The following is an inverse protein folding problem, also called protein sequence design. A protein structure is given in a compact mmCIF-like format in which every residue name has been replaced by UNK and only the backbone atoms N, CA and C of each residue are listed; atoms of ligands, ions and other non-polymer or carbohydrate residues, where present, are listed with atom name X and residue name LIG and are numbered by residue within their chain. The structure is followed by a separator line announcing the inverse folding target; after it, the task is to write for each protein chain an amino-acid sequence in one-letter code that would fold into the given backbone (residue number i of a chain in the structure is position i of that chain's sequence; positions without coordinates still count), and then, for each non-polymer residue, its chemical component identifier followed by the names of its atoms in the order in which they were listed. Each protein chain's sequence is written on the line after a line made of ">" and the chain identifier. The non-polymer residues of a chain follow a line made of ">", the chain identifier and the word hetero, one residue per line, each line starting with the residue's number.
data_IF_969410580644
#
_entry.id   IF_969410580644
#
_cell.length_a   1.000
_cell.length_b   1.000
_cell.length_c   1.000
_cell.angle_alpha   90.00
_cell.angle_beta   90.00
_cell.angle_gamma   90.00
#
_symmetry.space_group_name_H-M   'P 1'
#
loop_
_entity.id
_entity.type
_entity.pdbx_description
1 polymer ?
#
# COMPACT_ATOMS: atom_id res chain seq x y z
N UNK A 1 -9.71 4.72 4.30
CA UNK A 1 -10.84 4.80 3.78
C UNK A 1 -11.57 5.00 2.77
N UNK A 2 -12.38 4.14 2.81
CA UNK A 2 -13.29 3.59 1.29
C UNK A 2 -13.64 5.20 0.55
N UNK A 3 -13.74 5.99 1.33
CA UNK A 3 -14.61 7.48 0.82
C UNK A 3 -13.40 8.79 0.88
N UNK A 4 -12.20 8.35 0.40
CA UNK A 4 -11.40 9.05 0.56
C UNK A 4 -11.74 10.22 -1.23
N UNK A 5 -11.41 11.29 -1.18
CA UNK A 5 -11.65 12.29 -2.40
C UNK A 5 -10.18 12.21 -3.16
N UNK A 6 -10.45 11.91 -4.30
CA UNK A 6 -9.31 12.21 -5.42
C UNK A 6 -9.14 13.33 -5.80
N UNK A 7 -8.60 14.34 -5.58
CA UNK A 7 -8.13 15.47 -6.20
C UNK A 7 -7.59 15.73 -7.51
N UNK A 8 -7.69 16.00 -8.42
CA UNK A 8 -6.94 16.29 -9.91
C UNK A 8 -6.19 17.24 -9.79
N UNK A 9 -5.35 17.82 -11.02
CA UNK A 9 -4.78 18.74 -10.90
C UNK A 9 -5.07 20.15 -11.25
N UNK A 10 -6.40 19.80 -11.44
CA UNK A 10 -7.40 21.61 -11.61
C UNK A 10 -7.78 21.89 -10.17
N UNK A 11 -7.17 21.23 -9.04
CA UNK A 11 -7.73 21.08 -8.12
C UNK A 11 -6.18 21.91 -6.93
N UNK A 12 -5.46 22.04 -7.38
CA UNK A 12 -4.30 22.03 -6.70
C UNK A 12 -4.34 23.35 -6.51
N UNK A 13 -3.18 23.90 -5.35
CA UNK A 13 -3.18 25.15 -4.80
C UNK A 13 -2.06 25.39 -3.72
N UNK A 14 -1.23 24.20 -3.47
CA UNK A 14 0.03 24.01 -2.95
C UNK A 14 1.23 23.80 -3.46
N UNK A 15 2.46 23.25 -2.65
CA UNK A 15 3.41 22.50 -3.52
C UNK A 15 3.79 21.87 -4.52
N UNK A 16 2.53 20.94 -4.54
CA UNK A 16 2.50 20.31 -6.03
C UNK A 16 2.20 20.99 -7.06
N UNK A 17 1.53 22.07 -7.00
CA UNK A 17 1.17 23.24 -8.11
C UNK A 17 3.00 23.54 -8.93
N UNK A 18 3.71 23.47 -7.99
CA UNK A 18 5.54 23.97 -8.79
C UNK A 18 6.21 22.45 -8.66
N UNK A 19 6.18 21.70 -7.93
CA UNK A 19 6.70 20.67 -8.29
C UNK A 19 6.28 19.64 -9.21
N UNK A 20 4.87 19.80 -9.74
CA UNK A 20 4.16 18.73 -10.63
C UNK A 20 4.10 19.76 -11.98
N UNK A 21 4.70 21.06 -11.78
CA UNK A 21 4.71 21.87 -13.47
C UNK A 21 5.16 21.48 -14.46
N UNK A 22 5.00 21.87 -15.81
CA UNK A 22 5.71 21.78 -17.02
C UNK A 22 6.86 22.10 -17.40
N UNK A 23 8.13 21.14 -17.12
CA UNK A 23 9.58 21.21 -17.28
C UNK A 23 9.93 20.88 -15.69
N UNK A 24 9.71 20.79 -14.61
CA UNK A 24 9.72 20.27 -13.60
C UNK A 24 9.77 18.68 -13.33
N UNK A 25 8.28 18.28 -13.60
CA UNK A 25 7.68 16.92 -13.40
C UNK A 25 8.07 16.13 -12.29
N UNK A 26 7.89 16.98 -11.19
CA UNK A 26 8.02 15.94 -10.02
C UNK A 26 6.44 14.73 -9.73
N UNK A 27 7.05 13.84 -9.08
CA UNK A 27 6.11 13.15 -8.69
C UNK A 27 5.39 13.45 -7.56
N UNK A 28 4.86 14.45 -7.23
CA UNK A 28 4.71 15.05 -5.65
C UNK A 28 3.17 15.20 -5.74
N UNK A 29 2.21 14.38 -4.51
CA UNK A 29 1.25 14.05 -4.53
C UNK A 29 1.28 15.01 -2.53
N UNK A 30 -0.24 15.65 -2.67
CA UNK A 30 -0.67 16.14 -1.37
C UNK A 30 -1.68 15.26 -0.61
N UNK A 31 -1.49 14.73 0.73
CA UNK A 31 -2.53 13.83 1.61
C UNK A 31 -2.75 14.72 2.34
N UNK A 32 -3.97 15.00 2.42
CA UNK A 32 -4.71 15.74 3.48
C UNK A 32 -5.96 15.41 4.31
N UNK A 33 -6.48 15.63 5.59
CA UNK A 33 -7.55 15.51 5.95
C UNK A 33 -8.99 15.81 5.04
N UNK A 34 -8.79 17.40 5.52
CA UNK A 34 -9.68 18.26 4.82
C UNK A 34 -8.52 19.25 3.85
N UNK A 35 -9.68 19.48 2.44
CA UNK A 35 -8.75 20.21 1.36
C UNK A 35 -8.63 21.79 1.68
N UNK A 36 -8.51 22.54 1.65
CA UNK A 36 -7.78 23.79 1.84
C UNK A 36 -9.27 24.39 1.15
N UNK A 37 -9.42 25.40 1.66
CA UNK A 37 -10.36 26.41 1.33
C UNK A 37 -12.12 25.68 1.44
N UNK A 38 -12.07 24.40 2.16
CA UNK A 38 -13.01 23.05 1.74
C UNK A 38 -13.97 23.57 3.50
N UNK A 39 -13.22 24.18 4.53
CA UNK A 39 -13.80 24.29 5.80
C UNK A 39 -13.10 25.86 6.28
N UNK A 40 -14.32 26.82 6.95
CA UNK A 40 -14.79 27.80 6.92
C UNK A 40 -12.88 28.98 7.76
N UNK A 41 -12.17 27.68 8.90
CA UNK A 41 -11.99 28.36 9.87
C UNK A 41 -10.24 28.71 9.05
N UNK A 42 -10.40 28.07 7.51
CA UNK A 42 -8.80 27.97 6.44
C UNK A 42 -8.44 29.32 6.60
N UNK A 43 -7.18 29.67 6.82
CA UNK A 43 -6.83 30.85 6.78
C UNK A 43 -7.30 31.85 7.51
N UNK A 44 -7.91 31.89 8.62
CA UNK A 44 -8.63 32.89 9.61
C UNK A 44 -8.02 32.94 10.71
N UNK A 45 -8.41 33.39 11.55
CA UNK A 45 -7.55 33.41 13.11
C UNK A 45 -8.67 32.37 13.77
N UNK A 46 -9.76 31.91 13.49
CA UNK A 46 -10.10 30.83 13.92
C UNK A 46 -9.54 29.07 13.32
N UNK A 47 -8.43 29.56 12.66
CA UNK A 47 -7.71 28.06 12.36
C UNK A 47 -6.67 28.15 13.76
N UNK A 48 -6.99 27.46 14.69
CA UNK A 48 -6.40 27.35 16.27
C UNK A 48 -6.36 25.72 16.58
N UNK A 49 -6.36 25.54 17.51
CA UNK A 49 -6.07 24.43 18.13
C UNK A 49 -7.45 23.49 18.90
N UNK A 50 -8.37 23.84 18.48
CA UNK A 50 -10.09 23.31 18.48
C UNK A 50 -10.42 22.34 16.77
N UNK A 51 -9.46 23.23 15.93
CA UNK A 51 -9.56 22.54 14.45
C UNK A 51 -7.95 21.46 14.54
N UNK A 52 -6.96 22.39 14.54
CA UNK A 52 -5.82 21.37 14.73
C UNK A 52 -5.93 20.52 15.88
N UNK A 53 -6.24 19.48 15.48
CA UNK A 53 -6.42 18.23 17.03
C UNK A 53 -5.12 17.48 17.49
N UNK A 54 -4.96 16.78 18.84
CA UNK A 54 -4.03 15.83 18.21
C UNK A 54 -4.36 14.52 17.31
N UNK A 55 -5.98 14.41 17.24
CA UNK A 55 -5.90 13.20 16.96
C UNK A 55 -5.99 13.36 15.57
N UNK A 56 -6.51 14.36 14.82
CA UNK A 56 -5.85 15.32 13.63
C UNK A 56 -4.42 14.95 13.36
N UNK A 57 -3.77 15.37 13.80
CA UNK A 57 -2.07 15.13 13.50
C UNK A 57 -1.48 13.64 13.60
N UNK A 58 -2.55 12.78 14.59
CA UNK A 58 -2.40 11.51 14.64
C UNK A 58 -2.60 10.74 13.36
N UNK A 59 -3.90 11.23 12.76
CA UNK A 59 -4.59 10.32 11.41
C UNK A 59 -3.79 10.76 10.14
N UNK A 60 -2.93 12.18 10.26
CA UNK A 60 -2.31 12.64 9.55
C UNK A 60 -0.80 12.11 9.32
N UNK A 61 -0.39 11.69 10.12
CA UNK A 61 0.92 10.97 10.03
C UNK A 61 0.44 9.46 10.26
N UNK A 62 -0.22 9.13 10.83
CA UNK A 62 -0.37 7.56 10.37
C UNK A 62 -0.83 6.99 8.72
N UNK A 63 -1.26 8.19 8.30
CA UNK A 63 -1.57 8.28 6.97
C UNK A 63 -0.04 8.44 6.00
N UNK A 64 0.35 8.75 6.57
CA UNK A 64 1.62 9.27 5.76
C UNK A 64 3.01 8.49 5.98
N UNK A 65 2.84 7.48 7.16
CA UNK A 65 3.37 6.72 7.54
C UNK A 65 3.28 5.21 6.88
N UNK A 66 1.84 4.97 6.39
CA UNK A 66 1.61 4.05 5.85
C UNK A 66 2.09 4.08 4.06
N UNK A 67 1.74 5.50 3.68
CA UNK A 67 2.09 5.81 2.35
C UNK A 67 3.35 5.48 1.89
N UNK A 68 4.29 5.81 3.08
CA UNK A 68 5.63 5.72 3.06
C UNK A 68 6.36 3.87 3.19
N UNK A 69 5.73 3.54 4.37
CA UNK A 69 5.73 1.83 4.29
C UNK A 69 5.39 0.85 3.34
N UNK A 70 4.44 1.55 2.42
CA UNK A 70 4.31 0.68 0.71
C UNK A 70 4.90 1.16 0.07
N UNK A 71 5.18 2.47 -0.27
CA UNK A 71 6.33 2.87 -1.44
C UNK A 71 7.80 1.87 -0.52
N UNK A 72 8.31 1.93 0.25
CA UNK A 72 9.82 1.03 0.54
C UNK A 72 9.32 -0.37 0.92
N UNK A 73 7.98 -1.15 0.83
CA UNK A 73 8.09 -2.39 0.89
C UNK A 73 7.35 -2.88 -0.56
N UNK A 74 6.93 -2.24 -1.40
CA UNK A 74 6.25 -2.52 -2.81
C UNK A 74 7.83 -2.97 -4.09
N UNK A 75 7.53 -4.42 -3.84
CA UNK A 75 8.49 -5.16 -4.81
C UNK A 75 7.75 -5.61 -5.08
N UNK A 76 8.82 -6.06 -6.80
CA UNK A 76 8.37 -7.29 -7.70
C UNK A 76 8.66 -8.25 -7.30
N UNK A 77 7.83 -9.35 -7.35
CA UNK A 77 7.98 -10.93 -6.73
C UNK A 77 7.52 -11.75 -7.62
N UNK A 78 8.53 -13.02 -7.91
CA UNK A 78 8.86 -14.22 -8.66
C UNK A 78 8.78 -14.94 -8.19
N UNK A 79 7.82 -16.32 -8.46
CA UNK A 79 8.00 -17.43 -7.57
C UNK A 79 9.38 -18.03 -8.64
N UNK A 80 10.32 -19.06 -7.49
CA UNK A 80 11.67 -19.37 -7.74
C UNK A 80 11.57 -21.14 -8.52
N UNK A 81 9.88 -21.74 -8.70
CA UNK A 81 9.33 -23.18 -9.07
C UNK A 81 8.21 -22.80 -10.08
N UNK A 82 8.62 -23.70 -11.01
CA UNK A 82 7.41 -23.74 -12.18
C UNK A 82 5.79 -24.21 -11.62
N UNK A 83 5.19 -23.89 -12.08
CA UNK A 83 3.74 -24.24 -11.43
C UNK A 83 3.24 -23.84 -9.97
N UNK A 84 2.40 -24.53 -9.05
CA UNK A 84 2.07 -24.37 -7.94
C UNK A 84 2.58 -25.40 -7.15
N UNK A 85 3.39 -24.88 -5.73
CA UNK A 85 4.22 -24.63 -5.55
C UNK A 85 3.84 -25.84 -4.09
N UNK A 86 4.49 -27.06 -4.04
CA UNK A 86 4.15 -27.80 -2.81
C UNK A 86 3.91 -27.78 -1.22
N UNK A 87 3.44 -26.74 -0.95
CA UNK A 87 3.30 -26.18 0.33
C UNK A 87 2.97 -26.51 1.53
N UNK A 88 2.69 -27.86 1.53
CA UNK A 88 2.80 -29.00 2.66
C UNK A 88 3.98 -30.13 2.93
N UNK A 89 5.05 -29.96 1.85
CA UNK A 89 6.21 -30.35 2.08
C UNK A 89 6.80 -29.27 2.85
N UNK A 90 6.19 -28.38 3.02
CA UNK A 90 7.14 -27.01 3.37
C UNK A 90 6.50 -26.44 4.82
N UNK A 91 5.72 -27.28 4.86
CA UNK A 91 5.06 -26.59 6.82
C UNK A 91 4.15 -25.53 6.24
N UNK A 92 3.95 -25.16 5.16
CA UNK A 92 3.27 -23.87 5.08
C UNK A 92 1.61 -24.00 5.14
N UNK A 93 1.20 -25.67 5.11
CA UNK A 93 -0.23 -25.43 5.33
C UNK A 93 -0.72 -25.00 7.14
N UNK A 94 -1.53 -24.69 7.30
CA UNK A 94 -2.14 -24.87 8.80
C UNK A 94 -2.25 -26.20 8.98
N UNK A 95 -1.57 -26.76 10.64
CA UNK A 95 -1.34 -28.04 11.06
C UNK A 95 -2.97 -28.51 11.31
N UNK A 96 -4.47 -27.20 11.79
CA UNK A 96 -5.95 -27.30 11.97
C UNK A 96 -6.22 -26.53 10.68
N UNK A 97 -6.92 -27.07 10.44
CA UNK A 97 -7.89 -27.12 9.36
C UNK A 97 -8.99 -26.33 10.23
N UNK A 98 -9.02 -24.78 10.12
CA UNK A 98 -10.21 -23.85 10.36
C UNK A 98 -10.62 -22.78 9.21
N UNK A 99 -11.61 -21.79 9.42
CA UNK A 99 -12.07 -21.33 8.67
C UNK A 99 -11.27 -20.69 8.72
N UNK A 100 -10.31 -19.44 9.22
CA UNK A 100 -9.34 -18.44 9.19
C UNK A 100 -8.08 -19.28 8.24
N UNK A 101 -7.83 -20.33 8.79
CA UNK A 101 -6.48 -20.92 8.04
C UNK A 101 -6.96 -21.52 6.60
N UNK A 102 -8.07 -21.95 6.23
CA UNK A 102 -8.49 -22.11 4.82
C UNK A 102 -8.51 -20.49 4.09
N UNK A 103 -8.87 -19.35 4.73
CA UNK A 103 -8.70 -17.98 4.27
C UNK A 103 -7.40 -17.44 3.84
N UNK A 104 -6.23 -18.06 4.79
CA UNK A 104 -4.68 -17.43 4.73
C UNK A 104 -4.23 -18.20 3.36
N UNK A 105 -4.58 -19.82 3.47
CA UNK A 105 -4.09 -20.53 2.52
C UNK A 105 -4.42 -20.06 1.12
N UNK A 106 -5.91 -19.24 0.81
CA UNK A 106 -6.59 -18.73 -0.10
C UNK A 106 -5.96 -17.48 -0.48
N UNK A 107 -5.19 -16.61 0.29
CA UNK A 107 -4.84 -15.79 0.26
C UNK A 107 -3.39 -15.60 -0.47
N UNK A 108 -2.25 -16.66 0.23
CA UNK A 108 -1.00 -17.07 0.06
C UNK A 108 -1.29 -17.85 -1.72
N UNK A 109 -2.15 -18.40 -1.85
CA UNK A 109 -2.28 -19.42 -3.33
C UNK A 109 -2.54 -17.68 -4.19
N UNK A 110 -3.45 -17.21 -4.24
CA UNK A 110 -3.88 -16.15 -5.14
C UNK A 110 -2.64 -14.88 -5.25
N UNK A 111 -2.57 -14.59 -4.25
CA UNK A 111 -0.51 -14.31 -4.01
C UNK A 111 0.31 -14.50 -5.08
N UNK A 112 0.89 -15.81 -4.89
CA UNK A 112 1.76 -16.56 -5.46
C UNK A 112 0.96 -16.68 -7.33
N UNK A 113 0.04 -16.51 -7.55
CA UNK A 113 -0.54 -16.77 -8.93
C UNK A 113 -0.29 -15.28 -9.74
N UNK A 114 0.13 -14.16 -9.05
CA UNK A 114 0.56 -12.87 -9.58
C UNK A 114 1.62 -12.68 -9.36
N UNK A 115 2.61 -13.38 -8.84
CA UNK A 115 4.16 -13.36 -8.92
C UNK A 115 5.02 -13.95 -9.85
N UNK A 116 4.45 -13.46 -10.60
CA UNK A 116 5.16 -13.48 -12.36
C UNK A 116 6.22 -12.89 -12.66
N UNK A 117 6.94 -11.65 -11.95
CA UNK A 117 8.01 -10.89 -12.10
C UNK A 117 7.38 -9.72 -12.54
N UNK A 118 6.28 -9.13 -13.03
CA UNK A 118 6.09 -8.00 -13.65
C UNK A 118 4.71 -6.99 -13.08
N UNK A 119 4.07 -7.73 -11.71
CA UNK A 119 3.27 -6.90 -11.02
C UNK A 119 3.87 -6.56 -9.78
N UNK A 120 3.96 -5.69 -8.98
CA UNK A 120 4.51 -5.27 -7.95
C UNK A 120 3.66 -5.49 -6.77
N UNK A 121 3.81 -5.55 -4.99
CA UNK A 121 3.21 -6.19 -4.73
C UNK A 121 1.89 -5.53 -3.84
N UNK A 122 2.04 -3.92 -4.53
CA UNK A 122 0.66 -3.46 -3.98
C UNK A 122 -0.12 -3.52 -5.63
N UNK A 123 -0.39 -3.57 -6.72
CA UNK A 123 -0.58 -4.22 -7.82
C UNK A 123 -1.33 -5.84 -7.46
N UNK A 124 -0.61 -6.46 -6.71
CA UNK A 124 -1.18 -7.94 -6.66
C UNK A 124 -2.24 -7.57 -5.41
N UNK A 125 -2.13 -6.96 -4.41
CA UNK A 125 -2.81 -6.42 -3.54
C UNK A 125 -4.14 -6.37 -4.09
N UNK A 126 -4.35 -5.34 -4.48
CA UNK A 126 -5.42 -4.91 -5.55
C UNK A 126 -6.26 -5.67 -6.36
N UNK A 127 -5.35 -6.54 -7.05
CA UNK A 127 -6.27 -7.82 -7.66
C UNK A 127 -6.78 -8.58 -6.91
N UNK A 128 -6.44 -9.32 -5.99
CA UNK A 128 -6.44 -10.07 -4.82
C UNK A 128 -7.84 -9.56 -4.01
N UNK A 129 -8.03 -8.15 -3.86
CA UNK A 129 -8.86 -7.63 -2.75
C UNK A 129 -8.23 -7.92 -1.46
N UNK A 130 -7.06 -8.18 -1.18
CA UNK A 130 -6.54 -8.01 0.42
C UNK A 130 -5.71 -7.00 0.74
N UNK A 131 -6.11 -6.58 1.70
CA UNK A 131 -4.92 -5.49 2.44
C UNK A 131 -3.21 -5.58 1.90
N UNK A 132 -2.93 -4.69 1.34
CA UNK A 132 -0.92 -4.86 1.51
C UNK A 132 -0.24 -5.51 2.61
N UNK A 133 -0.21 -4.89 4.44
CA UNK A 133 -0.08 -5.66 5.36
C UNK A 133 -0.26 -6.86 5.30
N UNK A 134 -1.43 -7.09 4.96
CA UNK A 134 -1.61 -8.88 5.44
C UNK A 134 -0.84 -9.56 4.24
N UNK A 135 -0.40 -9.14 3.33
CA UNK A 135 0.29 -9.91 2.37
C UNK A 135 1.94 -9.73 2.95
N UNK A 136 2.65 -9.25 3.40
CA UNK A 136 3.94 -8.98 3.78
C UNK A 136 4.43 -9.97 4.38
N UNK A 137 3.77 -10.53 5.94
CA UNK A 137 4.47 -11.68 6.54
C UNK A 137 4.24 -12.96 6.11
N UNK A 138 2.91 -13.06 4.21
CA UNK A 138 3.00 -13.82 3.79
C UNK A 138 4.24 -14.14 2.58
N UNK A 139 4.56 -12.96 2.32
CA UNK A 139 5.65 -12.75 0.98
C UNK A 139 7.00 -13.02 2.03
N UNK A 140 7.40 -12.44 3.24
CA UNK A 140 8.80 -12.62 3.45
C UNK A 140 8.54 -14.19 4.15
N UNK A 141 7.54 -15.20 4.94
CA UNK A 141 7.46 -16.43 4.78
C UNK A 141 7.83 -17.63 3.37
N UNK A 142 7.33 -16.85 2.57
CA UNK A 142 7.39 -17.32 0.93
C UNK A 142 8.72 -17.68 0.44
N UNK A 143 9.67 -15.76 0.93
CA UNK A 143 10.99 -15.84 0.52
C UNK A 143 11.64 -17.01 1.50
N UNK A 144 11.58 -16.81 2.49
CA UNK A 144 12.52 -17.35 3.67
C UNK A 144 12.27 -19.50 3.63
N UNK A 145 11.42 -19.67 2.88
CA UNK A 145 10.85 -21.13 2.35
C UNK A 145 11.37 -21.32 0.80
N UNK A 146 12.43 -20.17 0.41
CA UNK A 146 12.81 -20.25 -1.36
C UNK A 146 11.69 -20.12 -2.43
N UNK A 147 11.11 -20.35 -2.25
CA UNK A 147 9.30 -20.43 -3.17
C UNK A 147 9.47 -19.01 -3.88
N UNK A 148 10.31 -17.61 -3.03
CA UNK A 148 10.14 -16.62 -4.21
C UNK A 148 10.90 -16.26 -4.09
N UNK A 149 11.17 -15.28 -4.64
CA UNK A 149 12.30 -13.74 -5.12
C UNK A 149 11.77 -12.40 -5.33
N UNK A 150 12.43 -11.77 -4.57
CA UNK A 150 12.49 -10.16 -5.00
C UNK A 150 13.23 -9.72 -6.60
N UNK A 151 12.66 -9.32 -7.57
CA UNK A 151 13.35 -8.95 -8.43
C UNK A 151 13.35 -7.29 -8.93
N UNK A 152 15.13 -7.52 -9.11
CA UNK A 152 15.25 -5.52 -9.41
C UNK A 152 15.07 -5.11 -10.09
N UNK A 153 14.05 -4.39 -10.35
CA UNK A 153 14.20 -3.66 -11.38
C UNK A 153 14.74 -2.12 -11.63
N UNK A 154 15.79 -2.04 -12.45
CA UNK A 154 15.84 -0.55 -12.62
C UNK A 154 15.25 0.31 -13.21
N UNK A 155 14.77 1.72 -12.20
CA UNK A 155 13.93 2.76 -12.68
C UNK A 155 14.36 3.35 -13.50
#
# INVERSE_FOLDING_TARGET
>A
DPNFIRCTWLDRASDERQYCAPGVDLPVATIMRSKYGGYPEYHTSLDDLTVVTPSGLEGGYSALKKAIEIIEQNVYLKTTVLGEPQLGKRGLYPTLSTRDSGMQVRTMMNLITYCDGEHNLLEIAELIHEPFWDLIPIVENLIDNELMSIEKREY
#
